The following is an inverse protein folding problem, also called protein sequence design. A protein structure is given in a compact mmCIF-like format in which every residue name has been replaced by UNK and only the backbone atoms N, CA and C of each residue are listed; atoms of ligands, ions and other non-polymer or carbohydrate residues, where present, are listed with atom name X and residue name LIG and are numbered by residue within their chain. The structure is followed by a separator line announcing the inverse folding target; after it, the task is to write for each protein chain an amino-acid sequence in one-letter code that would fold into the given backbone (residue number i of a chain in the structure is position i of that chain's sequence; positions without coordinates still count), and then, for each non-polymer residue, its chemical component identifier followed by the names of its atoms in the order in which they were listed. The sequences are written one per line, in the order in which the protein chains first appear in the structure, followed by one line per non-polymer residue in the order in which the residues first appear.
data_IF_420011963568
#
_entry.id   IF_420011963568
#
_cell.length_a   1.000
_cell.length_b   1.000
_cell.length_c   1.000
_cell.angle_alpha   90.00
_cell.angle_beta   90.00
_cell.angle_gamma   90.00
#
_symmetry.space_group_name_H-M   'P 1'
#
loop_
_entity.id
_entity.type
_entity.pdbx_description
1 polymer ?
#
# COMPACT_ATOMS: atom_id res chain seq x y z
N UNK A 1 -7.51 -28.95 6.37
CA UNK A 1 -9.02 -27.93 5.91
C UNK A 1 -9.76 -27.90 4.83
N UNK A 2 -11.01 -28.17 5.05
CA UNK A 2 -11.75 -28.16 3.68
C UNK A 2 -11.61 -26.89 2.79
N UNK A 3 -11.81 -26.51 1.58
CA UNK A 3 -11.94 -25.46 0.56
C UNK A 3 -13.07 -25.73 0.88
N UNK A 4 -13.28 -24.83 1.37
CA UNK A 4 -15.05 -23.26 1.46
C UNK A 4 -14.51 -22.85 -0.14
N UNK A 5 -15.16 -23.17 -1.04
CA UNK A 5 -15.31 -22.77 -1.83
C UNK A 5 -16.64 -21.95 -2.16
N UNK A 6 -16.66 -20.84 -2.61
CA UNK A 6 -17.90 -19.75 -2.83
C UNK A 6 -18.96 -20.74 -2.88
N UNK A 7 -20.33 -20.25 -2.21
CA UNK A 7 -21.32 -20.82 -1.92
C UNK A 7 -22.24 -20.09 -3.31
N UNK A 8 -22.74 -20.78 -4.40
CA UNK A 8 -23.29 -20.29 -5.14
C UNK A 8 -24.89 -20.35 -4.52
N UNK A 9 -25.27 -19.27 -4.51
CA UNK A 9 -26.78 -18.56 -4.02
C UNK A 9 -27.60 -19.47 -5.12
N UNK A 10 -28.96 -19.80 -4.51
CA UNK A 10 -30.11 -20.10 -5.18
C UNK A 10 -30.60 -18.95 -5.69
N UNK A 11 -29.82 -17.42 -5.49
CA UNK A 11 -30.66 -16.35 -6.03
C UNK A 11 -29.51 -15.89 -7.51
N UNK A 12 -30.22 -15.55 -8.25
CA UNK A 12 -29.47 -14.82 -9.53
C UNK A 12 -30.13 -13.11 -9.75
N UNK A 13 -29.19 -12.32 -10.47
CA UNK A 13 -29.58 -11.47 -10.93
C UNK A 13 -30.24 -11.12 -12.33
N UNK A 14 -31.06 -10.52 -12.24
CA UNK A 14 -31.57 -10.29 -13.72
C UNK A 14 -31.77 -9.39 -14.33
N UNK A 15 -30.81 -9.48 -15.38
CA UNK A 15 -30.89 -8.33 -16.31
C UNK A 15 -31.59 -8.12 -18.10
N UNK A 16 -32.31 -7.26 -17.30
CA UNK A 16 -33.19 -7.24 -18.80
C UNK A 16 -32.61 -6.23 -20.09
N UNK A 17 -32.54 -6.66 -21.08
CA UNK A 17 -31.98 -5.23 -22.49
C UNK A 17 -33.02 -5.74 -23.22
N UNK A 18 -34.10 -4.57 -23.51
CA UNK A 18 -35.39 -4.92 -24.03
C UNK A 18 -35.92 -5.67 -24.22
N UNK A 19 -36.26 -6.87 -25.31
CA UNK A 19 -37.29 -7.83 -24.52
C UNK A 19 -36.62 -9.31 -24.14
N UNK A 20 -35.30 -9.12 -24.01
CA UNK A 20 -34.31 -10.08 -23.79
C UNK A 20 -34.03 -10.30 -22.24
N UNK A 21 -34.26 -11.07 -21.51
CA UNK A 21 -34.09 -11.21 -19.66
C UNK A 21 -32.65 -12.17 -19.73
N UNK A 22 -31.84 -11.84 -18.88
CA UNK A 22 -30.20 -12.50 -18.84
C UNK A 22 -29.91 -12.86 -17.22
N UNK A 23 -29.88 -13.89 -17.18
CA UNK A 23 -29.68 -14.48 -15.80
C UNK A 23 -28.36 -14.44 -15.73
N UNK A 24 -27.83 -13.83 -14.14
CA UNK A 24 -26.63 -14.10 -13.53
C UNK A 24 -26.74 -14.66 -12.51
N UNK A 25 -25.47 -15.66 -11.83
CA UNK A 25 -25.49 -16.29 -10.58
C UNK A 25 -24.85 -14.97 -9.52
N UNK A 26 -25.46 -15.31 -8.27
CA UNK A 26 -24.67 -14.27 -7.00
C UNK A 26 -23.95 -14.95 -6.15
N UNK A 27 -23.00 -14.16 -5.79
CA UNK A 27 -22.11 -15.19 -4.96
C UNK A 27 -21.67 -14.48 -3.95
N UNK A 28 -21.75 -15.18 -2.48
CA UNK A 28 -22.06 -14.22 -1.28
C UNK A 28 -20.75 -15.21 -1.11
N UNK A 29 -19.17 -14.10 0.22
CA UNK A 29 -18.17 -14.13 0.41
C UNK A 29 -18.61 -14.73 1.60
N UNK A 30 -17.68 -15.30 2.48
CA UNK A 30 -17.58 -16.09 4.36
C UNK A 30 -18.47 -13.94 5.04
N UNK A 31 -17.97 -12.75 4.75
CA UNK A 31 -18.56 -11.82 5.12
C UNK A 31 -18.69 -10.47 4.01
N UNK A 32 -19.27 -9.63 3.90
CA UNK A 32 -19.28 -8.54 2.95
C UNK A 32 -20.68 -9.00 2.31
N UNK A 33 -20.77 -7.92 1.27
CA UNK A 33 -21.40 -8.12 0.51
C UNK A 33 -21.20 -8.63 -0.78
N UNK A 34 -22.78 -9.38 -1.03
CA UNK A 34 -22.57 -10.12 -2.29
C UNK A 34 -22.23 -9.67 -3.33
N UNK A 35 -21.43 -10.69 -4.54
CA UNK A 35 -21.13 -10.09 -5.93
C UNK A 35 -21.91 -11.01 -6.96
N UNK A 36 -22.28 -10.45 -8.10
CA UNK A 36 -22.72 -11.02 -8.98
C UNK A 36 -21.72 -11.20 -10.39
N UNK A 37 -21.59 -12.83 -10.42
CA UNK A 37 -20.68 -13.00 -11.56
C UNK A 37 -21.13 -12.34 -12.40
N UNK A 38 -20.49 -11.53 -13.71
CA UNK A 38 -20.72 -11.21 -15.08
C UNK A 38 -19.88 -11.59 -15.84
N UNK A 39 -18.55 -12.87 -15.36
CA UNK A 39 -18.24 -13.28 -16.34
C UNK A 39 -18.43 -13.70 -18.08
N UNK A 40 -19.97 -14.33 -18.04
CA UNK A 40 -20.54 -14.51 -19.10
C UNK A 40 -21.30 -13.79 -19.68
N UNK A 41 -21.27 -12.41 -19.31
CA UNK A 41 -22.24 -10.99 -19.85
C UNK A 41 -21.71 -10.74 -21.16
N UNK A 42 -20.96 -10.35 -21.58
CA UNK A 42 -20.44 -10.41 -23.47
C UNK A 42 -20.97 -11.41 -24.12
N UNK A 43 -20.65 -12.56 -23.75
CA UNK A 43 -21.16 -13.67 -24.30
C UNK A 43 -22.93 -14.15 -24.39
N UNK A 44 -23.62 -13.53 -23.64
CA UNK A 44 -24.87 -13.36 -23.71
C UNK A 44 -25.31 -12.18 -24.18
N UNK A 45 -24.87 -11.33 -24.17
CA UNK A 45 -25.59 -10.06 -24.17
C UNK A 45 -25.01 -8.61 -25.60
N UNK A 46 -23.84 -9.17 -25.65
CA UNK A 46 -22.73 -8.54 -26.74
C UNK A 46 -22.06 -6.99 -26.22
N UNK A 47 -22.39 -7.43 -24.48
CA UNK A 47 -21.83 -5.50 -23.49
C UNK A 47 -21.07 -6.25 -23.08
N UNK A 48 -20.18 -4.81 -22.47
CA UNK A 48 -19.42 -4.76 -21.54
C UNK A 48 -19.82 -3.91 -20.81
N UNK A 49 -19.63 -4.21 -18.89
CA UNK A 49 -19.63 -3.14 -17.98
C UNK A 49 -18.71 -1.79 -18.46
N UNK A 50 -19.22 -0.87 -17.97
CA UNK A 50 -18.07 0.46 -17.76
C UNK A 50 -18.15 0.58 -16.23
N UNK A 51 -17.14 0.40 -15.65
CA UNK A 51 -16.59 0.79 -14.15
C UNK A 51 -14.94 1.45 -14.03
N UNK A 52 -14.67 2.32 -14.61
CA UNK A 52 -13.21 2.63 -14.91
C UNK A 52 -12.39 2.84 -13.33
N UNK A 53 -13.42 2.98 -12.30
CA UNK A 53 -12.35 2.70 -10.95
C UNK A 53 -12.60 1.53 -9.93
N UNK A 54 -13.30 0.78 -10.74
CA UNK A 54 -13.69 -0.74 -9.91
C UNK A 54 -14.47 -0.23 -8.43
N UNK A 55 -15.24 0.91 -8.83
CA UNK A 55 -16.14 1.00 -6.94
C UNK A 55 -17.52 -0.28 -7.17
N UNK A 56 -17.24 -0.60 -8.27
CA UNK A 56 -18.44 -1.49 -7.79
C UNK A 56 -17.96 -2.89 -8.48
N UNK A 57 -17.03 -3.51 -8.97
CA UNK A 57 -16.32 -4.26 -9.33
C UNK A 57 -15.47 -5.22 -8.25
N UNK A 58 -15.97 -6.50 -8.21
CA UNK A 58 -15.12 -7.71 -7.19
C UNK A 58 -14.29 -7.80 -8.26
N UNK A 59 -12.68 -8.03 -8.28
CA UNK A 59 -11.60 -8.38 -9.18
C UNK A 59 -10.99 -9.35 -8.80
N UNK A 60 -10.99 -10.41 -7.57
CA UNK A 60 -10.73 -11.47 -6.65
C UNK A 60 -11.59 -11.72 -6.01
N UNK A 61 -11.22 -13.20 -5.97
CA UNK A 61 -11.74 -13.69 -4.33
C UNK A 61 -10.25 -13.58 -3.29
N UNK A 62 -10.84 -13.38 -2.27
CA UNK A 62 -9.39 -13.09 -1.20
C UNK A 62 -9.46 -13.51 0.03
N UNK A 63 -8.49 -13.95 1.00
CA UNK A 63 -8.56 -14.22 2.49
C UNK A 63 -7.94 -13.68 3.43
N UNK A 64 -7.36 -12.88 2.67
CA UNK A 64 -6.27 -12.13 3.35
C UNK A 64 -6.71 -10.95 4.27
N UNK A 65 -7.27 -10.19 3.38
CA UNK A 65 -7.93 -8.78 4.29
C UNK A 65 -9.15 -8.56 3.74
N UNK A 66 -9.99 -7.96 5.09
CA UNK A 66 -11.54 -7.93 4.88
C UNK A 66 -11.51 -6.35 5.81
N UNK A 67 -11.90 -5.40 4.70
CA UNK A 67 -12.74 -3.69 5.22
C UNK A 67 -13.90 -3.42 5.14
N UNK A 68 -14.71 -3.47 6.28
CA UNK A 68 -15.97 -2.40 5.98
C UNK A 68 -15.77 -1.13 6.31
N UNK A 69 -15.87 -0.23 5.33
CA UNK A 69 -15.64 1.19 5.28
C UNK A 69 -16.40 1.40 6.17
N UNK A 70 -17.92 1.47 6.44
CA UNK A 70 -19.18 1.86 6.97
C UNK A 70 -19.23 1.80 8.36
N UNK A 71 -18.68 0.65 9.10
CA UNK A 71 -18.20 0.04 10.17
C UNK A 71 -16.91 0.41 10.63
N UNK A 72 -16.27 0.43 9.81
CA UNK A 72 -14.53 0.82 10.49
C UNK A 72 -13.94 -0.35 10.51
N UNK A 73 -14.44 -1.23 10.19
CA UNK A 73 -13.35 -2.56 10.33
C UNK A 73 -12.54 -2.69 9.59
N UNK A 74 -10.94 -3.05 10.02
CA UNK A 74 -10.27 -4.00 9.15
C UNK A 74 -9.75 -4.93 10.09
N UNK A 75 -9.68 -6.68 8.96
CA UNK A 75 -9.29 -7.33 9.55
C UNK A 75 -7.88 -8.12 8.50
N UNK A 76 -7.19 -8.60 8.82
CA UNK A 76 -5.61 -9.29 8.73
C UNK A 76 -6.53 -11.14 8.60
N UNK A 77 -6.91 -11.95 7.78
CA UNK A 77 -7.19 -13.08 8.17
C UNK A 77 -7.50 -13.20 9.48
N UNK A 78 -8.97 -12.30 9.44
CA UNK A 78 -9.81 -12.16 10.45
C UNK A 78 -10.09 -11.82 11.83
N UNK A 79 -8.22 -11.23 12.39
CA UNK A 79 -7.75 -10.40 13.35
C UNK A 79 -8.32 -9.18 13.28
N UNK A 80 -8.56 -8.64 14.17
CA UNK A 80 -9.08 -7.29 13.96
C UNK A 80 -7.14 -6.37 14.16
N UNK A 81 -7.62 -5.35 13.35
CA UNK A 81 -5.94 -4.64 13.10
C UNK A 81 -5.42 -3.86 14.22
N UNK A 82 -6.22 -3.83 15.42
CA UNK A 82 -6.04 -3.41 16.35
C UNK A 82 -5.30 -4.19 17.58
N UNK A 83 -6.16 -5.04 17.29
CA UNK A 83 -5.34 -6.22 18.16
C UNK A 83 -4.01 -6.64 17.61
N UNK A 84 -3.64 -6.69 16.40
CA UNK A 84 -2.58 -7.36 16.00
C UNK A 84 -1.46 -6.15 16.38
N UNK A 85 -1.38 -4.74 15.94
CA UNK A 85 -0.84 -3.82 16.41
C UNK A 85 -0.71 -3.81 17.73
N UNK A 86 -1.36 -4.37 18.57
CA UNK A 86 -0.86 -4.24 19.97
C UNK A 86 -0.32 -5.36 20.95
N UNK A 87 -0.73 -6.53 20.34
CA UNK A 87 -0.25 -7.74 20.28
C UNK A 87 0.48 -8.53 20.09
N UNK A 88 1.11 -7.94 18.72
CA UNK A 88 1.73 -8.66 17.68
C UNK A 88 3.30 -8.04 17.36
N UNK A 89 3.97 -8.57 16.61
CA UNK A 89 5.46 -8.15 16.35
C UNK A 89 4.81 -8.07 14.56
N UNK A 90 5.68 -7.40 13.81
CA UNK A 90 5.64 -7.50 12.43
C UNK A 90 5.75 -8.44 11.52
N UNK A 91 7.09 -9.69 12.42
CA UNK A 91 7.01 -10.60 11.58
C UNK A 91 6.20 -11.76 11.65
N UNK A 92 5.38 -11.61 13.22
CA UNK A 92 4.19 -12.07 13.22
C UNK A 92 3.02 -12.20 12.46
N UNK A 93 3.09 -11.13 12.50
CA UNK A 93 2.28 -10.23 11.38
C UNK A 93 1.91 -10.96 9.86
N UNK A 94 3.43 -10.37 9.42
CA UNK A 94 4.05 -11.32 7.86
C UNK A 94 3.45 -12.59 7.79
N UNK A 95 3.86 -13.44 8.56
CA UNK A 95 3.51 -14.60 8.85
C UNK A 95 1.99 -15.21 8.47
N UNK A 96 1.38 -14.59 9.25
CA UNK A 96 0.33 -14.46 9.46
C UNK A 96 -0.79 -14.27 7.85
N UNK A 97 -0.61 -12.86 7.29
CA UNK A 97 -0.24 -12.75 6.37
C UNK A 97 -0.35 -13.39 4.97
N UNK A 98 0.93 -14.59 4.87
CA UNK A 98 1.54 -15.26 4.24
C UNK A 98 1.08 -16.53 4.27
N UNK A 99 0.53 -17.15 5.77
CA UNK A 99 0.45 -18.16 6.14
C UNK A 99 -0.98 -18.64 6.33
N UNK A 100 -2.22 -17.83 6.52
CA UNK A 100 -3.21 -17.81 6.92
C UNK A 100 -3.62 -17.88 8.33
N UNK A 101 -2.74 -18.22 9.06
CA UNK A 101 -2.68 -18.37 10.67
C UNK A 101 -1.60 -17.63 11.96
N UNK A 102 -1.95 -17.53 12.65
CA UNK A 102 -0.72 -17.08 13.35
C UNK A 102 0.35 -17.77 13.95
N UNK A 103 1.81 -18.06 13.88
CA UNK A 103 2.63 -18.73 14.25
C UNK A 103 2.72 -18.92 15.72
N UNK A 104 2.93 -20.59 15.92
CA UNK A 104 3.33 -21.19 17.17
C UNK A 104 5.20 -20.41 17.29
N UNK A 105 5.99 -20.78 18.31
CA UNK A 105 6.77 -20.12 19.03
C UNK A 105 8.30 -20.90 17.97
N UNK A 106 7.81 -22.49 17.34
CA UNK A 106 8.91 -22.87 16.43
C UNK A 106 8.88 -22.01 15.07
N UNK A 107 7.43 -22.35 14.62
CA UNK A 107 7.57 -21.49 13.42
C UNK A 107 7.65 -19.83 13.30
N UNK A 108 7.55 -19.53 14.13
CA UNK A 108 7.98 -18.12 14.61
C UNK A 108 9.38 -17.90 14.36
N UNK A 109 10.20 -18.85 15.22
CA UNK A 109 11.68 -18.73 14.94
C UNK A 109 12.36 -19.25 13.84
N UNK A 110 11.85 -20.06 13.50
CA UNK A 110 11.75 -20.47 11.36
C UNK A 110 12.02 -19.35 10.68
N UNK A 111 10.96 -18.57 10.86
CA UNK A 111 10.22 -17.72 10.19
C UNK A 111 11.39 -16.64 10.15
N UNK A 112 11.76 -16.07 11.37
CA UNK A 112 12.37 -14.95 11.58
C UNK A 112 13.88 -15.31 11.68
N UNK A 113 14.15 -16.55 11.78
CA UNK A 113 15.93 -16.89 11.46
C UNK A 113 16.04 -17.05 10.02
N UNK A 114 14.79 -17.17 8.95
CA UNK A 114 15.20 -17.21 7.60
C UNK A 114 14.86 -15.99 7.03
N UNK A 115 14.05 -15.12 7.59
CA UNK A 115 13.97 -13.65 7.53
C UNK A 115 15.84 -12.90 7.49
N UNK A 116 16.02 -12.87 9.35
CA UNK A 116 17.41 -12.58 9.66
C UNK A 116 18.75 -13.24 8.17
N UNK A 117 18.43 -14.17 7.98
CA UNK A 117 19.64 -14.70 7.06
C UNK A 117 19.52 -14.08 6.07
N UNK A 118 18.41 -14.05 5.07
CA UNK A 118 18.68 -13.06 3.81
C UNK A 118 18.26 -11.58 3.98
N UNK A 119 18.99 -11.07 4.86
CA UNK A 119 18.75 -9.21 5.51
C UNK A 119 19.79 -8.55 4.29
N UNK A 120 20.99 -9.26 4.39
CA UNK A 120 21.39 -9.09 3.56
C UNK A 120 21.20 -8.77 1.49
N UNK A 121 22.09 -7.64 1.04
CA UNK A 121 21.98 -7.33 -0.23
C UNK A 121 22.89 -7.88 -0.72
N UNK A 122 22.57 -8.52 -2.34
CA UNK A 122 24.16 -8.41 -3.07
C UNK A 122 25.13 -7.71 -3.07
N UNK A 123 26.47 -7.32 -2.99
CA UNK A 123 27.56 -6.58 -2.74
C UNK A 123 27.20 -5.45 -3.83
N UNK A 124 26.99 -5.74 -5.17
CA UNK A 124 26.92 -5.19 -6.18
C UNK A 124 25.86 -4.32 -6.54
N UNK A 125 24.87 -4.69 -5.54
CA UNK A 125 23.25 -3.37 -5.72
C UNK A 125 23.98 -2.19 -4.85
N UNK A 126 25.05 -2.01 -4.53
CA UNK A 126 25.88 -0.99 -3.66
C UNK A 126 26.22 -0.29 -4.82
N UNK A 127 26.83 -0.47 -5.66
CA UNK A 127 27.44 0.00 -7.34
C UNK A 127 25.94 0.56 -8.15
N UNK A 128 25.08 -0.56 -7.79
CA UNK A 128 23.36 0.08 -8.37
C UNK A 128 23.14 1.20 -8.07
N UNK A 129 23.74 2.06 -6.71
CA UNK A 129 22.90 3.46 -6.24
C UNK A 129 23.81 4.23 -6.68
N UNK A 130 24.85 4.18 -7.24
CA UNK A 130 26.14 5.23 -7.54
C UNK A 130 25.57 5.80 -8.93
N UNK A 131 24.87 4.47 -9.42
CA UNK A 131 24.16 5.10 -10.64
C UNK A 131 23.07 6.45 -10.99
N UNK A 132 22.12 6.21 -9.57
CA UNK A 132 21.52 7.21 -9.16
C UNK A 132 21.89 8.68 -9.01
N UNK A 133 20.98 9.56 -9.42
CA UNK A 133 21.39 10.86 -9.27
C UNK A 133 21.09 11.25 -8.12
N UNK A 134 22.42 12.07 -7.39
CA UNK A 134 22.22 12.82 -6.34
C UNK A 134 21.09 13.03 -5.46
N UNK A 135 20.03 13.73 -5.93
CA UNK A 135 18.71 14.70 -5.57
C UNK A 135 17.76 13.23 -6.05
N UNK A 136 18.26 12.23 -6.51
CA UNK A 136 17.20 10.87 -6.12
C UNK A 136 16.40 10.50 -5.71
N UNK A 137 14.84 10.92 -5.99
CA UNK A 137 13.52 10.54 -4.68
C UNK A 137 13.95 8.92 -4.13
N UNK A 138 14.10 8.81 -3.14
CA UNK A 138 13.81 7.16 -2.63
C UNK A 138 13.18 6.65 -2.91
N UNK A 139 11.99 6.93 -3.51
CA UNK A 139 10.84 6.16 -4.12
C UNK A 139 11.42 5.38 -5.16
N UNK A 140 12.02 6.47 -5.99
CA UNK A 140 12.93 5.76 -7.14
C UNK A 140 14.21 4.69 -7.55
N UNK A 141 14.73 4.99 -6.41
CA UNK A 141 15.70 4.14 -6.32
C UNK A 141 14.99 2.90 -5.42
N UNK A 142 14.38 2.92 -4.61
CA UNK A 142 13.54 1.34 -4.01
C UNK A 142 13.04 0.81 -5.43
N UNK A 143 12.30 1.54 -6.07
CA UNK A 143 11.33 0.61 -7.63
C UNK A 143 12.88 -0.08 -7.97
N UNK A 144 13.93 0.58 -8.26
CA UNK A 144 14.33 0.09 -9.10
C UNK A 144 15.11 -0.96 -8.79
N UNK A 145 15.65 -0.68 -7.85
CA UNK A 145 16.45 -2.14 -6.95
C UNK A 145 16.17 -2.77 -6.78
N UNK A 146 14.66 -2.76 -6.37
CA UNK A 146 13.79 -4.19 -6.30
C UNK A 146 13.53 -4.83 -7.40
N UNK A 147 12.88 -4.38 -8.64
CA UNK A 147 12.93 -5.05 -9.94
C UNK A 147 14.41 -5.69 -10.26
N UNK A 148 15.34 -4.49 -10.05
CA UNK A 148 16.87 -5.56 -10.02
C UNK A 148 17.24 -6.53 -9.42
N UNK A 149 16.14 -6.79 -8.21
CA UNK A 149 16.35 -8.26 -7.44
C UNK A 149 16.63 -9.49 -8.39
N UNK A 150 15.43 -9.85 -9.22
CA UNK A 150 15.76 -10.17 -10.69
C UNK A 150 16.44 -10.74 -11.13
N UNK A 151 17.53 -10.21 -11.13
CA UNK A 151 18.92 -10.42 -12.17
C UNK A 151 19.60 -11.09 -11.06
N UNK A 152 19.50 -10.94 -9.81
CA UNK A 152 20.36 -11.69 -8.86
C UNK A 152 19.68 -12.73 -8.39
N UNK A 153 18.45 -13.35 -8.59
CA UNK A 153 17.67 -14.30 -7.90
C UNK A 153 16.75 -15.16 -8.89
N UNK A 154 17.03 -15.16 -10.15
CA UNK A 154 16.28 -15.88 -11.63
C UNK A 154 16.16 -16.94 -11.44
N UNK A 155 17.06 -17.78 -10.68
CA UNK A 155 16.91 -18.86 -10.05
C UNK A 155 15.76 -19.66 -8.89
N UNK A 156 15.19 -18.88 -8.58
CA UNK A 156 13.74 -19.06 -7.55
C UNK A 156 12.49 -18.50 -8.17
N UNK A 157 12.78 -17.98 -9.89
CA UNK A 157 11.50 -17.02 -10.00
C UNK A 157 10.84 -18.13 -10.68
N UNK A 158 10.56 -19.47 -10.67
CA UNK A 158 9.37 -20.13 -11.49
C UNK A 158 8.23 -20.29 -10.32
N UNK A 159 7.30 -19.34 -10.54
CA UNK A 159 6.12 -19.01 -10.09
C UNK A 159 5.42 -20.07 -9.70
N UNK A 160 5.27 -20.72 -10.78
CA UNK A 160 3.97 -22.49 -10.21
C UNK A 160 4.53 -22.99 -9.39
N UNK A 161 6.19 -23.10 -8.76
CA UNK A 161 6.53 -23.81 -7.77
C UNK A 161 6.23 -22.87 -6.28
N UNK A 162 5.42 -24.04 -5.42
CA UNK A 162 5.07 -23.14 -4.35
C UNK A 162 6.74 -22.45 -3.62
N UNK A 163 8.00 -23.64 -3.38
CA UNK A 163 8.76 -23.12 -2.69
C UNK A 163 9.79 -22.20 -3.15
N UNK A 164 9.83 -21.73 -4.36
CA UNK A 164 10.23 -20.52 -5.18
C UNK A 164 9.43 -18.92 -4.62
N UNK A 165 7.91 -19.69 -4.73
CA UNK A 165 7.05 -18.17 -4.45
C UNK A 165 7.22 -18.05 -2.74
N UNK A 166 7.67 -19.08 -1.95
CA UNK A 166 7.89 -18.90 -0.78
C UNK A 166 8.93 -18.06 -0.61
N UNK A 167 10.08 -18.38 -1.00
CA UNK A 167 11.46 -18.25 -0.95
C UNK A 167 11.46 -16.68 -1.50
N UNK A 168 11.14 -16.50 -2.19
CA UNK A 168 10.80 -14.95 -3.08
C UNK A 168 10.19 -13.97 -2.18
N UNK A 169 8.79 -14.41 -1.37
CA UNK A 169 8.48 -13.71 -0.65
C UNK A 169 9.14 -13.18 0.41
N UNK A 170 9.54 -14.15 0.85
CA UNK A 170 10.66 -14.38 2.41
C UNK A 170 12.19 -13.36 2.12
N UNK A 171 12.65 -13.32 1.08
CA UNK A 171 13.39 -12.38 0.19
C UNK A 171 12.83 -10.94 -0.25
N UNK A 172 12.09 -10.72 -0.50
CA UNK A 172 11.57 -9.69 -0.64
C UNK A 172 11.23 -8.84 0.53
N UNK A 173 10.87 -9.70 1.97
CA UNK A 173 10.43 -9.11 3.04
C UNK A 173 11.62 -9.04 4.11
N UNK A 174 12.71 -9.72 3.67
CA UNK A 174 13.87 -9.52 4.53
C UNK A 174 14.73 -8.35 3.29
N UNK A 175 15.05 -7.76 2.12
CA UNK A 175 15.38 -7.38 2.05
C UNK A 175 15.69 -6.00 1.71
N UNK A 176 13.79 -5.37 2.03
CA UNK A 176 13.23 -4.43 2.02
C UNK A 176 13.66 -3.28 2.41
N UNK A 177 14.02 -3.52 4.12
CA UNK A 177 14.36 -2.90 4.78
C UNK A 177 15.63 -2.28 4.64
N UNK A 178 16.85 -3.45 3.93
CA UNK A 178 17.80 -3.05 3.56
C UNK A 178 18.22 -2.33 2.73
N UNK A 179 16.89 -2.37 1.83
CA UNK A 179 17.29 -1.40 0.70
C UNK A 179 16.67 0.19 0.77
N UNK A 180 15.69 0.00 1.72
CA UNK A 180 15.13 1.49 1.74
C UNK A 180 15.97 2.51 2.91
N UNK A 181 16.93 1.29 3.97
CA UNK A 181 18.00 2.25 4.59
C UNK A 181 18.90 2.46 3.71
N UNK A 182 19.46 1.88 2.58
CA UNK A 182 20.51 2.41 1.75
C UNK A 182 19.94 3.41 0.65
N UNK A 183 18.27 3.48 0.86
CA UNK A 183 17.72 4.40 -0.29
C UNK A 183 18.15 5.75 0.55
N UNK A 184 17.79 5.58 1.97
CA UNK A 184 17.74 6.91 2.47
C UNK A 184 18.90 7.11 3.25
N UNK A 185 20.06 6.17 3.19
CA UNK A 185 21.39 6.38 3.28
C UNK A 185 21.95 7.77 2.29
N UNK A 186 21.88 7.40 0.97
CA UNK A 186 22.13 7.60 0.21
C UNK A 186 21.56 8.87 -0.34
N UNK A 187 20.57 9.33 0.02
CA UNK A 187 19.64 10.28 -0.09
C UNK A 187 20.30 11.78 0.61
N UNK A 188 20.58 11.17 2.15
CA UNK A 188 21.34 12.26 2.88
C UNK A 188 22.64 12.04 2.68
N UNK A 189 23.74 11.61 1.65
CA UNK A 189 25.10 11.46 1.45
C UNK A 189 25.87 10.91 2.50
N UNK A 190 25.23 9.52 3.52
CA UNK A 190 26.22 9.33 4.44
C UNK A 190 26.15 7.68 3.36
N UNK A 191 27.19 6.85 4.55
CA UNK A 191 27.36 5.19 4.32
C UNK A 191 26.47 4.49 4.60
N UNK A 192 26.56 3.29 3.62
CA UNK A 192 25.50 2.50 4.00
C UNK A 192 26.31 1.65 5.03
N UNK A 193 25.08 1.22 6.13
CA UNK A 193 25.28 0.55 6.86
C UNK A 193 24.01 -1.20 7.10
N UNK A 194 25.21 -2.46 7.28
CA UNK A 194 24.56 -3.64 7.35
C UNK A 194 23.54 -4.01 7.92
N UNK A 195 22.93 -4.84 7.64
CA UNK A 195 21.81 -4.95 8.94
C UNK A 195 22.80 -6.34 10.18
N UNK A 196 22.87 -5.92 11.17
CA UNK A 196 23.23 -6.80 12.35
C UNK A 196 22.36 -7.74 12.53
N UNK A 197 23.27 -8.94 12.58
CA UNK A 197 22.52 -9.98 13.05
C UNK A 197 21.77 -9.85 14.90
N UNK A 198 21.20 -10.50 15.37
CA UNK A 198 19.98 -10.39 16.75
C UNK A 198 19.33 -9.28 16.73
N UNK A 199 19.03 -8.32 16.25
CA UNK A 199 18.82 -7.26 15.98
C UNK A 199 16.94 -7.85 15.44
N UNK A 200 15.90 -7.25 16.65
CA UNK A 200 14.66 -7.10 15.58
C UNK A 200 14.99 -6.39 14.43
N UNK A 201 13.59 -6.89 13.41
CA UNK A 201 13.04 -6.43 12.23
C UNK A 201 13.23 -4.96 11.76
N UNK A 202 12.29 -3.82 13.11
CA UNK A 202 12.35 -2.74 13.29
C UNK A 202 13.24 -2.20 13.51
N UNK A 203 14.40 -2.49 14.94
CA UNK A 203 15.28 -2.46 15.20
C UNK A 203 16.66 -2.30 14.22
N UNK A 204 16.45 -3.13 13.53
CA UNK A 204 17.72 -3.63 12.53
C UNK A 204 17.47 -2.41 11.50
N UNK A 205 16.09 -2.21 11.13
CA UNK A 205 15.86 -0.99 10.21
C UNK A 205 16.47 0.03 10.36
N UNK A 206 16.19 0.53 12.04
CA UNK A 206 16.25 1.79 12.74
C UNK A 206 17.72 1.79 12.95
N UNK A 207 18.73 1.05 12.96
CA UNK A 207 19.78 1.20 13.44
C UNK A 207 20.44 1.11 11.79
N UNK A 208 20.06 0.57 10.88
CA UNK A 208 20.73 0.59 9.51
C UNK A 208 20.78 2.41 8.85
N UNK A 209 19.31 2.89 9.23
CA UNK A 209 19.20 4.36 8.75
C UNK A 209 20.02 4.99 9.89
N UNK A 210 19.72 5.07 11.38
CA UNK A 210 20.12 6.14 12.06
C UNK A 210 21.41 6.06 13.06
N UNK A 211 22.17 4.22 13.01
CA UNK A 211 23.08 4.03 13.78
C UNK A 211 24.63 4.90 13.27
N UNK A 212 25.56 5.37 14.25
CA UNK A 212 26.57 6.31 13.46
C UNK A 212 28.15 5.40 14.44
N UNK A 213 28.79 4.57 13.71
CA UNK A 213 30.04 4.08 13.78
C UNK A 213 30.82 4.52 15.45
N UNK A 214 30.38 5.30 15.89
CA UNK A 214 30.63 6.09 16.93
C UNK A 214 29.61 5.59 18.21
N UNK A 215 28.25 4.91 17.86
CA UNK A 215 26.73 5.03 18.70
C UNK A 215 27.24 3.62 19.43
N UNK A 216 27.09 3.79 20.80
CA UNK A 216 27.27 2.52 21.49
C UNK A 216 25.57 2.27 22.41
N UNK A 217 24.80 3.82 22.37
CA UNK A 217 23.33 3.44 22.77
C UNK A 217 22.46 2.88 21.98
N UNK A 218 21.74 1.71 22.48
CA UNK A 218 20.95 0.99 22.08
C UNK A 218 19.95 1.95 21.94
N UNK A 219 18.72 1.63 20.71
CA UNK A 219 17.79 2.34 19.58
C UNK A 219 16.84 2.25 21.10
N UNK A 220 15.62 3.29 21.09
CA UNK A 220 14.84 2.91 22.10
C UNK A 220 13.86 2.43 21.80
N UNK A 221 13.36 1.49 22.66
CA UNK A 221 12.56 0.50 22.49
C UNK A 221 10.82 1.27 22.32
N UNK A 222 10.89 2.29 22.89
CA UNK A 222 9.38 2.97 22.28
C UNK A 222 9.40 3.34 20.58
N UNK A 223 10.44 3.43 20.19
CA UNK A 223 10.49 4.04 18.84
C UNK A 223 10.61 2.78 18.20
N UNK A 224 11.24 1.33 18.42
CA UNK A 224 10.97 0.59 17.88
C UNK A 224 9.51 -0.60 17.75
N UNK A 225 9.01 0.20 18.60
CA UNK A 225 7.62 -0.25 18.99
C UNK A 225 6.54 0.44 17.94
N UNK A 226 7.23 1.53 18.04
CA UNK A 226 6.16 2.96 16.95
C UNK A 226 6.66 2.41 15.50
N UNK A 227 7.76 1.93 15.48
CA UNK A 227 7.74 1.17 13.91
C UNK A 227 7.07 -0.43 13.57
N UNK A 228 7.29 -1.01 14.38
CA UNK A 228 6.26 -2.38 14.66
C UNK A 228 5.03 -1.80 14.34
N UNK A 229 4.65 -0.88 14.82
CA UNK A 229 3.02 -0.83 14.99
C UNK A 229 2.74 0.13 13.32
N UNK A 230 3.57 0.79 13.15
CA UNK A 230 3.50 1.35 11.79
C UNK A 230 3.40 0.61 10.62
N UNK A 231 4.92 -0.61 10.32
CA UNK A 231 4.67 -1.60 9.50
C UNK A 231 3.36 -2.70 9.92
N UNK A 232 2.87 -2.86 10.69
CA UNK A 232 1.43 -3.54 10.89
C UNK A 232 0.59 -3.11 10.41
N UNK A 233 0.24 -1.52 10.78
CA UNK A 233 -0.85 -0.71 9.95
C UNK A 233 -1.11 -0.60 8.42
N UNK A 234 0.38 -0.71 8.00
CA UNK A 234 0.41 -0.85 6.83
C UNK A 234 0.46 -1.67 5.75
N UNK A 235 0.69 -3.00 6.61
CA UNK A 235 1.45 -4.68 6.20
C UNK A 235 0.33 -4.75 4.64
N UNK A 236 -1.21 -4.58 4.80
CA UNK A 236 -2.48 -4.85 3.93
C UNK A 236 -3.66 -3.76 3.67
N UNK A 237 -3.85 -3.83 2.77
CA UNK A 237 -5.45 -2.90 2.61
C UNK A 237 -5.95 -3.22 1.77
N UNK A 238 -6.27 -4.18 1.48
CA UNK A 238 -7.29 -5.28 0.43
C UNK A 238 -7.15 -5.11 -1.34
N UNK A 239 -8.07 -4.90 -1.96
CA UNK A 239 -7.61 -4.46 -3.94
C UNK A 239 -7.52 -2.45 -3.47
N UNK A 240 -6.21 -1.96 -3.26
CA UNK A 240 -6.32 -1.01 -3.14
C UNK A 240 -4.90 -1.25 -4.95
N UNK A 241 -4.92 0.14 -5.33
CA UNK A 241 -3.86 0.31 -6.11
C UNK A 241 -3.47 -0.25 -6.69
N UNK A 242 -2.25 -0.30 -5.29
CA UNK A 242 -0.74 -0.99 -5.73
C UNK A 242 -0.97 -2.53 -5.92
N UNK A 243 -1.76 -2.58 -4.82
CA UNK A 243 -2.18 -4.44 -4.73
C UNK A 243 -2.77 -4.87 -5.99
N UNK A 244 -3.40 -4.14 -6.68
CA UNK A 244 -4.61 -4.57 -7.82
C UNK A 244 -3.56 -3.97 -8.69
N UNK A 245 -2.59 -3.20 -8.98
CA UNK A 245 -1.51 -3.64 -9.60
C UNK A 245 -0.34 -4.67 -9.61
N UNK A 246 0.25 -5.24 -8.59
CA UNK A 246 1.09 -6.28 -8.47
C UNK A 246 -0.06 -7.57 -9.48
N UNK A 247 -0.89 -7.76 -8.62
CA UNK A 247 -1.85 -8.79 -9.05
C UNK A 247 -2.39 -8.73 -10.91
N UNK A 248 -2.35 -7.32 -11.50
CA UNK A 248 -2.64 -7.25 -12.81
C UNK A 248 -0.88 -7.28 -13.57
N UNK A 249 0.09 -7.17 -12.92
CA UNK A 249 1.64 -7.41 -13.45
C UNK A 249 1.58 -8.74 -13.89
N UNK A 250 1.45 -9.65 -12.12
CA UNK A 250 1.55 -11.23 -11.70
C UNK A 250 0.57 -11.62 -13.11
N UNK A 251 -0.47 -11.71 -13.47
CA UNK A 251 -1.39 -12.40 -14.06
C UNK A 251 -1.23 -12.49 -15.58
N UNK A 252 0.37 -11.79 -16.04
CA UNK A 252 0.90 -12.37 -17.38
C UNK A 252 2.16 -13.60 -17.12
N UNK A 253 2.21 -13.97 -15.82
CA UNK A 253 3.45 -15.09 -14.95
C UNK A 253 4.63 -14.21 -15.15
N UNK A 254 4.80 -13.00 -14.65
CA UNK A 254 6.32 -12.15 -14.28
C UNK A 254 6.71 -12.35 -13.19
N UNK A 255 7.68 -12.29 -13.22
CA UNK A 255 8.42 -12.65 -11.68
C UNK A 255 8.01 -11.72 -10.56
N UNK A 256 8.16 -12.38 -9.30
CA UNK A 256 7.80 -11.82 -8.23
C UNK A 256 8.61 -10.11 -7.87
N UNK A 257 9.84 -10.45 -8.00
CA UNK A 257 10.34 -9.14 -7.92
C UNK A 257 9.89 -7.24 -8.72
N UNK A 258 9.62 -7.84 -10.10
CA UNK A 258 9.35 -7.49 -11.07
C UNK A 258 7.98 -6.60 -10.60
N UNK A 259 6.89 -7.61 -10.36
CA UNK A 259 5.20 -7.20 -9.73
C UNK A 259 5.49 -6.47 -8.64
N UNK A 260 6.56 -6.69 -7.77
CA UNK A 260 6.67 -5.71 -6.23
C UNK A 260 6.88 -4.47 -6.74
N UNK A 261 8.10 -4.54 -7.37
CA UNK A 261 8.42 -3.60 -8.36
C UNK A 261 7.08 -1.93 -8.95
N UNK A 262 6.22 -2.98 -9.44
CA UNK A 262 4.94 -2.28 -10.00
C UNK A 262 4.16 -2.08 -8.97
N UNK A 263 4.25 -2.31 -7.97
CA UNK A 263 3.25 -2.32 -7.01
C UNK A 263 4.09 -0.92 -6.17
N UNK A 264 5.45 -1.18 -6.03
CA UNK A 264 5.97 0.30 -5.97
C UNK A 264 6.01 1.35 -6.76
N UNK A 265 5.93 0.89 -8.02
CA UNK A 265 5.98 2.82 -8.81
C UNK A 265 4.16 3.03 -9.05
N UNK A 266 3.16 2.13 -8.64
CA UNK A 266 1.53 2.85 -8.67
C UNK A 266 1.41 3.70 -7.12
N UNK A 267 2.38 2.85 -5.99
CA UNK A 267 2.29 3.13 -4.46
C UNK A 267 2.62 4.87 -4.12
N UNK A 268 3.96 5.17 -5.28
CA UNK A 268 4.42 6.37 -5.40
C UNK A 268 3.82 7.58 -5.94
N UNK A 269 2.66 7.34 -6.93
CA UNK A 269 1.64 8.26 -6.91
C UNK A 269 0.73 9.28 -5.87
N UNK A 270 0.55 10.42 -5.92
CA UNK A 270 0.04 11.13 -5.72
C UNK A 270 -1.30 11.00 -4.70
N UNK A 271 -2.09 9.98 -5.68
CA UNK A 271 -3.01 9.72 -5.31
C UNK A 271 -2.96 8.46 -4.76
N UNK A 272 -2.24 7.84 -4.50
CA UNK A 272 -2.42 7.25 -3.12
C UNK A 272 -1.44 6.82 -2.41
N UNK A 273 -0.07 6.36 -2.05
CA UNK A 273 1.01 6.68 -0.99
C UNK A 273 1.20 7.95 -0.56
N UNK A 274 1.15 8.90 -1.54
CA UNK A 274 1.86 10.74 -1.24
C UNK A 274 1.25 11.01 -0.19
N UNK A 275 0.02 10.54 0.18
CA UNK A 275 -1.01 11.29 1.17
C UNK A 275 -0.38 11.73 2.54
N UNK A 276 0.54 11.28 3.58
CA UNK A 276 1.19 11.29 4.64
C UNK A 276 2.25 12.57 4.39
N UNK A 277 2.72 12.24 2.97
CA UNK A 277 3.86 13.39 2.29
C UNK A 277 2.72 14.66 2.38
N UNK A 278 1.63 14.85 1.81
CA UNK A 278 0.61 15.81 1.69
C UNK A 278 0.07 16.43 2.80
N UNK A 279 -0.20 15.61 3.62
CA UNK A 279 -0.54 16.10 4.95
C UNK A 279 1.02 17.13 5.80
N UNK A 280 1.82 16.58 5.71
CA UNK A 280 3.01 17.54 6.70
C UNK A 280 3.47 18.89 5.46
N UNK A 281 3.65 18.82 4.48
CA UNK A 281 3.25 19.99 3.48
C UNK A 281 2.13 20.93 3.73
N UNK A 282 0.84 20.24 3.98
CA UNK A 282 -0.09 21.18 4.48
C UNK A 282 0.05 21.38 5.79
N UNK A 283 0.30 21.00 6.48
CA UNK A 283 1.06 21.35 8.09
C UNK A 283 2.07 22.44 8.22
N UNK A 284 2.89 22.40 7.34
CA UNK A 284 4.04 23.33 6.66
C UNK A 284 3.40 24.71 6.48
N UNK A 285 2.38 24.54 5.38
CA UNK A 285 1.79 25.45 5.11
C UNK A 285 1.34 26.18 5.16
N UNK A 286 0.56 25.80 6.59
CA UNK A 286 -0.02 26.46 7.51
C UNK A 286 0.53 26.82 8.63
N UNK A 287 1.86 26.40 8.82
CA UNK A 287 3.09 27.14 9.69
C UNK A 287 2.95 27.56 11.25
N UNK A 288 1.81 27.91 11.32
CA UNK A 288 1.05 28.37 12.77
C UNK A 288 -0.16 28.30 13.39
N UNK A 289 -0.12 28.03 14.32
CA UNK A 289 -1.35 28.21 15.09
C UNK A 289 -2.75 28.90 14.46
N UNK A 290 -2.21 30.11 14.80
CA UNK A 290 -2.84 31.22 14.52
C UNK A 290 -3.49 31.84 13.44
N UNK A 291 -3.03 30.76 12.33
CA UNK A 291 -3.42 30.63 10.55
C UNK A 291 -4.71 29.29 10.51
N UNK A 292 -4.65 28.62 11.70
CA UNK A 292 -5.33 27.52 11.22
C UNK A 292 -7.00 27.83 11.38
N UNK A 293 -7.67 28.58 11.62
CA UNK A 293 -8.55 29.33 11.34
C UNK A 293 -8.65 29.47 10.03
N UNK A 294 -8.17 30.27 8.42
CA UNK A 294 -8.23 30.67 7.71
C UNK A 294 -8.35 29.99 6.90
N UNK A 295 -7.30 28.73 7.21
CA UNK A 295 -7.08 27.41 6.63
C UNK A 295 -9.19 26.54 6.76
N UNK A 296 -8.77 26.55 8.02
CA UNK A 296 -10.15 25.91 7.93
C UNK A 296 -11.60 26.53 7.32
N UNK A 297 -11.85 27.76 6.63
CA UNK A 297 -12.43 28.53 6.23
C UNK A 297 -12.76 27.88 4.72
N UNK A 298 -11.02 28.45 4.47
CA UNK A 298 -10.89 27.51 3.17
C UNK A 298 -11.37 25.96 2.79
N UNK A 299 -10.90 25.12 3.78
CA UNK A 299 -11.57 24.02 3.44
C UNK A 299 -12.94 23.42 3.78
N UNK A 300 -13.57 24.50 4.40
CA UNK A 300 -15.18 24.61 3.91
C UNK A 300 -15.86 24.98 2.85
N UNK A 301 -14.70 26.47 2.32
CA UNK A 301 -15.36 26.67 0.59
C UNK A 301 -15.26 25.40 -0.12
N UNK A 302 -16.60 25.12 -0.58
CA UNK A 302 -16.18 24.14 -2.07
C UNK A 302 -15.44 24.65 -3.40
N UNK A 303 -15.59 26.10 -3.30
CA UNK A 303 -14.92 26.90 -5.02
C UNK A 303 -13.40 26.80 -4.30
N UNK A 304 -13.21 26.97 -3.01
CA UNK A 304 -11.62 26.70 -2.60
C UNK A 304 -11.02 25.25 -2.84
N UNK A 305 -9.53 25.42 -3.79
CA UNK A 305 -9.26 24.39 -4.28
C UNK A 305 -8.31 23.70 -3.02
N UNK A 306 -7.94 24.63 -1.51
CA UNK A 306 -7.54 23.88 -0.82
C UNK A 306 -8.16 22.71 0.34
N UNK A 307 -7.24 21.41 -0.12
CA UNK A 307 -7.91 20.72 0.88
C UNK A 307 -7.44 20.40 2.48
N UNK A 308 -7.62 19.24 3.13
CA UNK A 308 -7.26 18.85 4.39
C UNK A 308 -6.96 18.06 4.18
N UNK A 309 -5.53 17.37 3.86
CA UNK A 309 -4.56 16.39 3.76
C UNK A 309 -5.09 15.95 5.19
N UNK A 310 -5.07 14.32 4.98
CA UNK A 310 -4.87 12.94 6.59
C UNK A 310 -6.20 13.37 7.35
N UNK A 311 -7.02 13.76 6.42
CA UNK A 311 -9.03 13.75 7.11
C UNK A 311 -9.25 13.58 6.42
N UNK A 312 -10.23 12.66 6.88
CA UNK A 312 -11.27 11.64 6.47
C UNK A 312 -10.80 10.25 5.52
N UNK A 313 -11.45 9.49 5.19
CA UNK A 313 -10.76 8.38 3.78
C UNK A 313 -11.64 8.03 2.98
N UNK A 314 -10.83 7.65 1.76
CA UNK A 314 -11.90 7.19 0.62
C UNK A 314 -12.93 5.77 0.80
N UNK A 315 -12.06 4.96 1.69
CA UNK A 315 -12.54 3.53 2.44
C UNK A 315 -13.61 3.52 3.52
N UNK A 316 -12.93 3.90 4.61
CA UNK A 316 -13.50 4.62 5.76
C UNK A 316 -14.58 5.55 5.75
N UNK A 317 -16.19 5.43 5.89
CA UNK A 317 -16.98 6.64 5.90
C UNK A 317 -16.93 6.95 7.46
N UNK A 318 -16.68 6.02 8.44
CA UNK A 318 -16.50 6.41 9.53
C UNK A 318 -15.17 6.67 10.30
N UNK A 319 -14.29 6.16 11.35
CA UNK A 319 -13.39 6.58 11.61
C UNK A 319 -12.15 5.07 11.26
N UNK A 320 -10.95 5.30 10.91
CA UNK A 320 -9.89 4.92 10.56
C UNK A 320 -9.62 3.95 12.04
N UNK A 321 -9.72 2.59 11.49
CA UNK A 321 -9.39 1.74 12.88
C UNK A 321 -7.97 1.83 12.92
N UNK A 322 -6.97 1.87 12.25
CA UNK A 322 -5.77 2.39 12.30
C UNK A 322 -5.31 3.53 13.11
N UNK A 323 -6.24 4.50 12.93
CA UNK A 323 -5.66 5.92 13.37
C UNK A 323 -5.71 6.29 15.13
N UNK A 324 -6.91 5.53 15.62
CA UNK A 324 -6.13 5.07 17.25
C UNK A 324 -5.26 4.72 17.32
N UNK A 325 -4.57 3.36 17.04
CA UNK A 325 -2.98 3.22 17.59
C UNK A 325 -2.32 3.86 17.07
N UNK A 326 -2.48 4.71 16.06
CA UNK A 326 -0.89 5.87 15.23
C UNK A 326 -0.87 7.14 16.20
N UNK A 327 -2.56 7.77 16.69
CA UNK A 327 -2.49 8.56 17.14
C UNK A 327 -1.65 8.20 18.64
N UNK A 328 -2.14 7.06 19.74
CA UNK A 328 -1.22 6.80 20.79
C UNK A 328 -0.15 6.80 20.49
N UNK A 329 0.68 5.83 19.58
CA UNK A 329 2.26 5.61 19.10
C UNK A 329 2.47 7.26 18.59
N UNK A 330 1.86 7.90 18.05
CA UNK A 330 2.56 9.07 18.03
C UNK A 330 2.77 9.88 19.21
N UNK A 331 1.76 10.13 19.85
CA UNK A 331 1.79 10.53 21.51
C UNK A 331 3.05 10.34 22.21
N UNK A 332 2.92 8.80 22.01
CA UNK A 332 4.37 8.07 23.02
C UNK A 332 5.84 8.50 22.39
N UNK A 333 5.97 8.28 20.98
CA UNK A 333 7.01 8.91 20.57
C UNK A 333 7.23 9.82 20.67
N UNK A 334 6.75 11.32 20.74
CA UNK A 334 6.64 12.65 21.08
C UNK A 334 7.05 12.96 22.57
N UNK A 335 6.65 12.58 23.28
CA UNK A 335 6.80 12.02 24.83
C UNK A 335 8.15 11.56 25.11
N UNK A 336 9.00 10.17 24.35
CA UNK A 336 9.95 9.79 24.39
C UNK A 336 10.77 10.95 23.86
N UNK A 337 10.98 11.40 22.93
CA UNK A 337 11.90 12.71 22.30
C UNK A 337 11.94 13.82 23.25
N UNK A 338 10.83 14.12 24.26
CA UNK A 338 10.95 15.14 25.06
C UNK A 338 10.56 16.60 23.61
N UNK A 339 9.97 16.17 22.95
CA UNK A 339 9.76 17.24 21.73
C UNK A 339 8.56 18.09 22.13
N UNK A 340 8.61 19.15 22.64
CA UNK A 340 7.77 20.51 23.88
C UNK A 340 7.42 21.49 22.17
N UNK A 341 8.27 21.82 21.60
CA UNK A 341 7.88 23.30 21.26
C UNK A 341 8.42 23.09 19.58
N UNK A 342 7.74 22.22 18.93
CA UNK A 342 8.07 21.81 17.52
C UNK A 342 6.45 22.72 16.88
N UNK A 343 6.64 23.83 16.12
CA UNK A 343 5.50 24.67 15.44
C UNK A 343 4.74 23.78 14.23
N UNK A 344 5.23 23.18 13.83
CA UNK A 344 4.45 21.86 13.22
C UNK A 344 3.56 20.72 14.13
N UNK A 345 3.87 20.54 15.17
CA UNK A 345 3.47 19.58 15.81
C UNK A 345 2.63 20.28 16.71
N UNK A 346 2.38 21.58 16.63
CA UNK A 346 1.68 22.48 17.97
C UNK A 346 0.17 23.07 16.44
N UNK A 347 0.64 22.66 15.34
CA UNK A 347 -0.50 23.36 14.36
C UNK A 347 -0.84 21.64 13.99
N UNK A 348 -0.39 21.05 14.37
CA UNK A 348 -1.30 19.52 13.78
C UNK A 348 -2.47 18.91 15.23
N UNK A 349 -1.46 19.38 16.32
CA UNK A 349 -2.50 18.98 17.93
C UNK A 349 -3.75 20.07 17.71
N UNK A 350 -3.46 20.58 17.51
CA UNK A 350 -4.24 22.23 17.31
C UNK A 350 -5.66 21.65 16.38
N UNK A 351 -5.31 21.19 15.04
CA UNK A 351 -6.41 20.70 13.66
C UNK A 351 -6.97 19.47 14.52
N UNK A 352 -5.92 18.63 14.89
CA UNK A 352 -6.61 17.47 15.51
C UNK A 352 -7.78 17.48 16.39
N UNK A 353 -7.59 18.85 17.46
CA UNK A 353 -8.38 18.84 18.48
C UNK A 353 -10.07 19.48 18.05
N UNK A 354 -9.37 20.77 16.50
CA UNK A 354 -10.69 21.31 16.25
C UNK A 354 -11.77 20.55 15.42
N UNK A 355 -11.07 19.23 14.77
CA UNK A 355 -11.42 18.02 13.83
C UNK A 355 -12.58 17.03 14.34
N UNK A 356 -11.91 17.02 16.08
CA UNK A 356 -12.38 16.37 17.03
C UNK A 356 -14.07 16.73 17.20
N UNK A 357 -14.17 18.27 16.97
CA UNK A 357 -14.68 19.02 18.11
C UNK A 357 -16.02 20.23 17.35
N UNK A 358 -15.35 20.16 15.82
CA UNK A 358 -15.97 21.69 14.91
C UNK A 358 -17.26 20.74 14.34
N UNK A 359 -18.21 21.12 14.48
CA UNK A 359 -19.56 20.47 13.94
C UNK A 359 -19.51 19.81 12.17
N UNK A 360 -18.77 21.12 11.75
CA UNK A 360 -18.78 20.46 10.03
C UNK A 360 -17.61 19.31 10.12
N UNK A 361 -16.70 19.30 10.77
CA UNK A 361 -16.30 18.01 10.15
C UNK A 361 -16.22 16.29 11.13
N UNK A 362 -17.17 16.73 11.68
CA UNK A 362 -18.08 15.58 12.79
C UNK A 362 -19.27 15.19 12.04
N UNK A 363 -19.57 16.60 11.34
CA UNK A 363 -21.05 15.60 10.61
C UNK A 363 -20.67 15.31 9.38
N UNK A 364 -19.25 15.66 8.45
CA UNK A 364 -18.70 14.90 7.18
C UNK A 364 -17.92 14.05 7.75
N UNK A 365 -17.81 13.76 9.30
CA UNK A 365 -16.75 12.20 9.65
C UNK A 365 -15.29 12.78 8.93
N UNK A 366 -14.64 13.86 8.91
CA UNK A 366 -13.75 14.01 7.76
C UNK A 366 -12.46 14.03 9.76
N UNK A 367 -12.29 13.00 10.20
CA UNK A 367 -11.70 12.67 11.49
C UNK A 367 -9.71 12.66 10.62
N UNK A 368 -8.86 12.98 11.28
CA UNK A 368 -7.61 12.57 11.45
C UNK A 368 -7.54 11.64 10.85
N UNK A 369 -6.70 10.75 9.86
CA UNK A 369 -6.75 9.06 9.64
C UNK A 369 -5.22 9.02 9.66
N UNK A 370 -4.90 7.66 9.50
CA UNK A 370 -4.03 6.99 9.74
C UNK A 370 -2.59 8.08 9.10
N UNK A 371 -2.56 8.50 7.92
CA UNK A 371 -1.45 9.53 7.07
C UNK A 371 -0.96 10.79 8.02
N UNK A 372 -2.24 11.44 8.21
CA UNK A 372 -1.92 12.30 9.67
C UNK A 372 -0.77 11.97 10.87
N UNK A 373 -1.54 11.12 11.89
CA UNK A 373 -0.87 10.78 12.52
C UNK A 373 0.69 9.78 12.52
N UNK A 374 0.71 9.31 11.20
CA UNK A 374 2.04 8.44 11.53
C UNK A 374 3.27 9.79 10.33
N UNK A 375 2.83 10.42 9.61
CA UNK A 375 3.57 11.63 9.30
C UNK A 375 4.33 12.18 10.27
N UNK A 376 3.47 12.99 10.92
CA UNK A 376 4.03 13.49 12.47
C UNK A 376 5.09 12.57 13.24
N UNK A 377 4.50 11.18 13.26
CA UNK A 377 5.43 10.12 13.82
C UNK A 377 6.69 10.00 13.32
N UNK A 378 7.21 9.68 12.15
CA UNK A 378 7.69 9.87 11.13
C UNK A 378 8.69 10.78 11.42
N UNK A 379 8.24 12.00 11.35
CA UNK A 379 8.55 13.31 10.89
C UNK A 379 9.91 13.64 12.40
N UNK A 380 9.38 13.40 13.42
CA UNK A 380 9.44 13.22 14.99
C UNK A 380 10.90 12.12 14.90
N UNK A 381 10.87 11.52 14.58
CA UNK A 381 11.35 10.37 14.46
C UNK A 381 12.92 10.36 13.40
N UNK A 382 12.75 11.34 12.76
CA UNK A 382 14.33 12.14 12.00
C UNK A 382 14.20 11.38 10.66
N UNK A 383 13.11 11.14 9.79
CA UNK A 383 12.81 10.37 8.75
C UNK A 383 12.26 12.22 8.07
N UNK A 384 13.21 12.48 6.47
CA UNK A 384 12.87 13.38 5.77
C UNK A 384 11.48 12.75 5.34
N UNK A 385 10.41 13.68 4.70
CA UNK A 385 8.98 13.44 4.32
C UNK A 385 9.39 12.72 3.34
N UNK A 386 10.20 12.88 2.31
CA UNK A 386 10.79 11.64 1.01
C UNK A 386 10.81 10.26 1.09
N UNK A 387 11.04 10.07 2.42
CA UNK A 387 10.93 8.69 2.93
C UNK A 387 9.82 7.89 3.23
N UNK A 388 8.67 8.84 3.89
CA UNK A 388 7.69 8.24 4.23
C UNK A 388 6.98 7.19 3.40
N UNK A 389 6.81 7.51 1.80
CA UNK A 389 6.05 6.77 0.98
C UNK A 389 7.39 4.98 0.72
N UNK A 390 8.75 5.35 1.08
CA UNK A 390 9.32 4.33 1.21
C UNK A 390 9.04 3.30 2.29
N UNK A 391 8.71 3.98 3.68
CA UNK A 391 8.39 2.79 5.09
C UNK A 391 6.98 2.16 4.70
N UNK A 392 6.26 3.58 4.23
CA UNK A 392 5.07 2.53 3.65
C UNK A 392 5.27 1.23 2.21
N UNK A 393 5.51 1.35 1.44
CA UNK A 393 6.55 0.63 0.31
C UNK A 393 6.56 -0.84 1.53
N UNK A 394 8.06 -0.27 2.57
CA UNK A 394 8.57 -1.71 2.97
C UNK A 394 7.69 -2.19 4.16
N UNK A 395 7.07 -1.79 4.76
CA UNK A 395 5.30 -2.19 5.59
C UNK A 395 4.62 -3.02 4.66
N UNK A 396 4.27 -2.62 3.48
CA UNK A 396 3.51 -3.25 2.06
C UNK A 396 3.80 -4.38 1.58
N UNK A 397 5.17 -4.41 1.35
CA UNK A 397 5.81 -5.30 0.62
C UNK A 397 5.03 -7.03 0.84
N UNK A 398 5.31 -6.85 2.43
CA UNK A 398 4.11 -8.34 2.91
C UNK A 398 3.04 -8.68 2.27
N UNK A 399 1.63 -7.57 2.62
CA UNK A 399 1.02 -8.03 1.81
C UNK A 399 0.74 -8.16 0.35
N UNK A 400 1.46 -7.48 -0.81
CA UNK A 400 1.52 -7.58 -1.96
C UNK A 400 2.48 -8.82 -2.25
N UNK A 401 3.29 -9.54 -1.28
CA UNK A 401 3.76 -10.83 -1.84
C UNK A 401 2.74 -11.64 -1.14
N UNK A 402 1.70 -11.81 -0.25
CA UNK A 402 0.53 -12.22 0.34
C UNK A 402 -0.27 -12.48 -0.98
N UNK A 403 -1.04 -11.24 -1.54
CA UNK A 403 -1.55 -11.12 -2.71
C UNK A 403 -1.12 -11.38 -3.64
N UNK A 404 -0.06 -11.70 -4.19
CA UNK A 404 0.64 -12.17 -5.28
C UNK A 404 0.14 -13.99 -5.33
N UNK A 405 0.59 -14.37 -3.88
CA UNK A 405 0.69 -15.98 -3.95
C UNK A 405 -0.73 -15.95 -3.96
N UNK A 406 -1.92 -15.34 -3.22
CA UNK A 406 -2.93 -16.31 -3.31
C UNK A 406 -3.63 -16.25 -4.66
N UNK A 407 -2.83 -15.18 -5.72
CA UNK A 407 -3.80 -14.85 -7.01
C UNK A 407 -3.06 -15.93 -8.10
N UNK A 408 -1.68 -16.69 -7.65
CA UNK A 408 -1.08 -17.71 -8.40
C UNK A 408 -1.61 -18.64 -7.77
N UNK A 409 -2.05 -19.25 -6.57
CA UNK A 409 -2.85 -20.60 -6.60
C UNK A 409 -4.46 -20.40 -7.28
N UNK A 410 -4.62 -19.50 -7.91
CA UNK A 410 -5.90 -19.05 -7.99
C UNK A 410 -6.56 -19.85 -8.89
N UNK A 411 -6.95 -21.17 -9.24
CA UNK A 411 -7.13 -21.58 -10.14
C UNK A 411 -8.08 -21.04 -11.73
N UNK A 412 -8.87 -19.94 -11.14
CA UNK A 412 -9.86 -19.23 -12.08
C UNK A 412 -8.95 -18.18 -12.25
N UNK A 413 -7.77 -18.01 -12.35
CA UNK A 413 -7.09 -16.81 -12.34
C UNK A 413 -6.73 -16.68 -13.89
N UNK A 414 -7.17 -15.43 -14.26
CA UNK A 414 -6.77 -14.92 -15.93
C UNK A 414 -5.83 -14.12 -16.35
N UNK A 415 -4.97 -13.47 -17.37
CA UNK A 415 -4.35 -12.53 -17.86
C UNK A 415 -5.47 -11.38 -17.57
N UNK A 416 -5.23 -10.43 -17.13
CA UNK A 416 -5.67 -9.21 -16.77
C UNK A 416 -6.18 -8.10 -18.36
N UNK A 417 -6.99 -8.02 -18.75
CA UNK A 417 -6.92 -7.51 -20.50
C UNK A 417 -8.95 -7.46 -20.28
N UNK A 418 -8.69 -5.55 -19.63
CA UNK A 418 -9.67 -4.91 -19.54
C UNK A 418 -9.87 -4.58 -20.99
N UNK A 419 -11.43 -4.23 -21.48
CA UNK A 419 -11.98 -3.62 -23.01
C UNK A 419 -12.23 -2.11 -22.14
N UNK A 420 -11.45 -1.09 -23.66
CA UNK A 420 -11.83 0.16 -23.94
C UNK A 420 -13.68 0.46 -24.25
N UNK A 421 -14.13 1.59 -24.36
CA UNK A 421 -14.98 2.22 -24.60
C UNK A 421 -14.25 2.50 -25.63
N UNK A 422 -14.49 2.36 -27.24
CA UNK A 422 -13.46 2.49 -28.35
C UNK A 422 -14.46 3.53 -29.11
N UNK A 423 -13.32 4.86 -28.98
CA UNK A 423 -13.94 5.78 -30.03
C UNK A 423 -12.99 5.97 -31.30
N UNK A 424 -12.21 4.68 -31.57
CA UNK A 424 -11.11 4.64 -32.91
C UNK A 424 -12.03 4.67 -34.08
N UNK A 425 -11.95 5.26 -35.03
CA UNK A 425 -12.62 5.28 -36.37
C UNK A 425 -11.84 4.27 -37.16
N UNK A 426 -12.21 3.35 -38.22
CA UNK A 426 -11.58 3.12 -39.53
C UNK A 426 -10.90 4.01 -40.16
N UNK A 427 -9.58 3.90 -40.29
CA UNK A 427 -9.33 4.68 -41.80
C UNK A 427 -8.87 3.96 -42.50
N UNK A 428 -8.55 4.32 -43.90
CA UNK A 428 -8.36 3.91 -45.14
C UNK A 428 -7.40 4.14 -44.77
N UNK A 429 -5.97 2.96 -45.64
CA UNK A 429 -4.81 3.58 -45.54
C UNK A 429 -4.69 4.50 -46.48
N UNK A 430 -4.34 5.52 -46.92
CA UNK A 430 -4.44 6.85 -48.16
C UNK A 430 -3.21 6.91 -48.85
N UNK A 431 -3.26 6.59 -49.95
CA UNK A 431 -2.00 6.74 -50.84
C UNK A 431 -2.24 8.38 -50.82
N UNK A 432 -0.91 9.38 -51.30
CA UNK A 432 -0.60 10.08 -51.38
C UNK A 432 -1.33 11.28 -52.18
N UNK A 433 -2.34 10.18 -53.38
CA UNK A 433 -2.59 10.74 -54.49
C UNK A 433 -4.36 10.49 -54.36
N UNK A 434 -4.84 9.98 -52.87
CA UNK A 434 -5.72 9.85 -52.39
C UNK A 434 -6.30 11.30 -51.14
N UNK A 435 -4.71 10.78 -50.75
CA UNK A 435 -5.15 12.37 -49.93
C UNK A 435 -5.23 13.81 -50.68
N UNK A 436 -5.00 14.24 -51.77
CA UNK A 436 -4.91 15.18 -52.53
C UNK A 436 -6.38 15.11 -53.11
N UNK A 437 -7.29 14.38 -53.51
CA UNK A 437 -8.47 13.83 -53.97
C UNK A 437 -9.48 14.42 -53.14
N UNK A 438 -9.53 14.00 -51.82
CA UNK A 438 -10.14 14.53 -50.51
C UNK A 438 -9.87 15.78 -50.11
N UNK A 439 -8.81 16.33 -50.27
CA UNK A 439 -8.55 17.61 -50.10
C UNK A 439 -9.07 18.53 -51.06
N UNK A 440 -9.95 17.97 -52.32
CA UNK A 440 -10.41 18.95 -53.54
C UNK A 440 -12.00 19.01 -53.40
N UNK A 441 -12.10 17.68 -52.50
CA UNK A 441 -14.08 17.56 -52.53
C UNK A 441 -14.27 17.86 -51.07
N UNK A 442 -13.33 18.31 -50.16
CA UNK A 442 -14.31 19.00 -48.99
C UNK A 442 -13.93 20.43 -49.17
N UNK A 443 -13.54 21.01 -50.49
CA UNK A 443 -13.65 22.45 -50.97
C UNK A 443 -14.81 22.91 -51.51
#
# INVERSE_FOLDING_TARGET
MSEEKITETADTANLQLGDSNHEFPIFDGTIGPSVIDISKLYAQTGRFTYDPGFTSTASCESKITYIDGDEGILLYRGYPIGELAEKSSFLETSYLLLKGELPNENEYNEFTTSIANEANVPSELHNFFSGFGKDAHPMAMLCGVVGGLSAYYHEATEINNASHRLEASQRLIAKIPTIAAMAFRYSVGENFVEPVKGLGYAENFLNMCFQKPTDSAPISSTLVRAMERIFILHADHEQNASTSTVRLASSSGANPYACIAAGIACLWGPAHGGANEAALKMLSEIGSVNRIPDYIKKAKDKNDPFRLMGFGHRVYKNYDPRATVMQETCHEVLAELGIKDDPLLDVAMELERIALSDEYFVEKKLYPNIDFYSGITLKAMGFPTSMFTVLFALARTVGWAAQWNEMIEDPSQRIGRPRPVSYTHLRAHETKANLVCRLLLEK
#
